data_IF_412890901921
#
_entry.id   IF_412890901921
#
_cell.length_a   1.000
_cell.length_b   1.000
_cell.length_c   1.000
_cell.angle_alpha   90.00
_cell.angle_beta   90.00
_cell.angle_gamma   90.00
#
_symmetry.space_group_name_H-M   'P 1'
#
loop_
_entity.id
_entity.type
_entity.pdbx_description
1 polymer ?
#
# COMPACT_ATOMS: atom_id res chain seq x y z
N UNK A 1 20.60 9.23 -4.23
CA UNK A 1 19.97 11.02 -4.45
C UNK A 1 21.71 11.19 -5.55
N UNK A 2 22.81 10.62 -5.33
CA UNK A 2 24.17 11.24 -6.25
C UNK A 2 23.64 10.11 -7.58
N UNK A 3 23.39 9.15 -7.50
CA UNK A 3 22.88 8.39 -9.07
C UNK A 3 21.65 9.22 -9.89
N UNK A 4 20.99 10.01 -9.37
CA UNK A 4 19.77 10.72 -10.14
C UNK A 4 20.35 12.50 -10.37
N UNK A 5 21.55 13.07 -9.53
CA UNK A 5 22.19 13.89 -9.73
C UNK A 5 23.09 13.57 -11.11
N UNK A 6 23.91 12.50 -11.16
CA UNK A 6 24.64 12.20 -12.14
C UNK A 6 23.63 11.77 -13.27
N UNK A 7 22.35 11.41 -13.59
CA UNK A 7 21.59 11.54 -15.07
C UNK A 7 20.95 12.73 -14.95
N UNK A 8 20.56 13.73 -14.10
CA UNK A 8 20.56 15.04 -13.99
C UNK A 8 21.59 15.88 -15.08
N UNK A 9 23.00 15.44 -15.00
CA UNK A 9 24.10 16.08 -15.03
C UNK A 9 24.48 16.09 -16.60
N UNK A 10 24.14 14.14 -16.50
CA UNK A 10 24.69 14.15 -18.29
C UNK A 10 23.14 14.62 -19.09
N UNK A 11 22.21 14.81 -18.64
CA UNK A 11 20.79 15.23 -19.52
C UNK A 11 21.24 16.81 -19.84
N UNK A 12 21.74 17.48 -19.03
CA UNK A 12 21.76 19.29 -18.83
C UNK A 12 23.50 19.27 -19.64
N UNK A 13 24.31 18.79 -19.75
CA UNK A 13 25.19 18.79 -20.71
C UNK A 13 24.77 18.27 -22.21
N UNK A 14 23.44 17.65 -22.38
CA UNK A 14 22.80 17.04 -23.63
C UNK A 14 21.90 18.56 -24.15
N UNK A 15 21.68 18.98 -23.14
CA UNK A 15 20.72 19.74 -24.07
C UNK A 15 21.37 21.49 -23.80
N UNK A 16 22.23 21.79 -23.00
CA UNK A 16 23.06 22.91 -22.76
C UNK A 16 22.62 23.59 -21.75
N UNK A 17 21.90 23.07 -20.63
CA UNK A 17 21.33 23.45 -19.68
C UNK A 17 22.90 24.33 -18.76
N UNK A 18 23.03 25.44 -18.50
CA UNK A 18 24.25 25.28 -17.44
C UNK A 18 23.96 24.80 -16.23
N UNK A 19 25.42 24.47 -16.06
CA UNK A 19 25.29 23.32 -14.67
C UNK A 19 25.25 23.88 -13.18
N UNK A 20 25.60 25.34 -12.96
CA UNK A 20 25.37 25.85 -11.92
C UNK A 20 23.83 26.19 -11.64
N UNK A 21 23.14 25.97 -12.85
CA UNK A 21 21.43 26.36 -12.37
C UNK A 21 20.87 24.92 -12.21
N UNK A 22 21.44 23.90 -12.76
CA UNK A 22 20.96 22.48 -12.69
C UNK A 22 21.34 21.94 -10.75
N UNK A 23 22.48 22.46 -10.64
CA UNK A 23 22.96 22.76 -9.03
C UNK A 23 22.27 23.40 -8.27
N UNK A 24 21.57 24.55 -8.26
CA UNK A 24 20.62 25.30 -7.40
C UNK A 24 19.16 24.82 -7.99
N UNK A 25 19.21 23.99 -8.85
CA UNK A 25 17.87 23.30 -8.82
C UNK A 25 17.31 22.11 -7.99
N UNK A 26 18.84 21.47 -8.28
CA UNK A 26 19.12 20.26 -7.23
C UNK A 26 18.87 20.63 -6.06
N UNK A 27 19.42 21.70 -5.41
CA UNK A 27 19.74 22.10 -3.63
C UNK A 27 18.32 22.28 -3.42
N UNK A 28 17.67 23.36 -4.19
CA UNK A 28 16.68 23.98 -3.54
C UNK A 28 15.70 22.43 -3.69
N UNK A 29 15.55 21.73 -4.57
CA UNK A 29 14.36 20.64 -4.37
C UNK A 29 14.81 19.43 -3.19
N UNK A 30 16.21 19.42 -2.95
CA UNK A 30 16.62 18.98 -1.94
C UNK A 30 15.94 19.36 -0.47
N UNK A 31 16.27 20.85 -0.77
CA UNK A 31 16.02 22.13 0.44
C UNK A 31 14.23 21.94 0.57
N UNK A 32 13.45 21.45 -0.09
CA UNK A 32 12.46 21.63 -0.42
C UNK A 32 11.62 20.13 0.57
N UNK A 33 12.14 19.56 -0.17
CA UNK A 33 12.11 18.39 0.69
C UNK A 33 12.23 18.02 2.29
N UNK A 34 13.50 18.64 2.53
CA UNK A 34 13.59 18.92 4.27
C UNK A 34 12.55 19.27 4.61
N UNK A 35 12.53 20.86 4.05
CA UNK A 35 11.86 21.99 5.15
C UNK A 35 10.16 21.30 4.68
N UNK A 36 9.49 20.70 3.62
CA UNK A 36 7.99 20.26 3.77
C UNK A 36 7.72 18.94 4.81
N UNK A 37 9.08 17.80 5.06
CA UNK A 37 9.06 17.07 5.77
C UNK A 37 8.79 17.62 7.31
N UNK A 38 10.08 18.61 7.61
CA UNK A 38 10.10 19.30 9.03
C UNK A 38 8.97 20.10 9.37
N UNK A 39 7.99 20.61 8.51
CA UNK A 39 6.92 21.44 8.51
C UNK A 39 6.02 20.56 8.99
N UNK A 40 5.70 19.26 8.55
CA UNK A 40 4.43 18.63 8.27
C UNK A 40 4.85 17.56 9.65
N UNK A 41 6.07 17.57 10.27
CA UNK A 41 6.16 16.76 11.77
C UNK A 41 5.87 18.08 12.49
N UNK A 42 6.06 19.14 12.61
CA UNK A 42 5.76 20.15 13.55
C UNK A 42 4.21 20.61 13.75
N UNK A 43 3.16 20.31 12.31
CA UNK A 43 1.66 20.14 12.19
C UNK A 43 1.04 19.04 12.75
N UNK A 44 1.59 17.92 12.48
CA UNK A 44 0.69 16.25 12.24
C UNK A 44 1.29 15.74 13.35
N UNK A 45 2.50 15.65 13.79
CA UNK A 45 3.37 15.18 14.64
C UNK A 45 4.11 13.78 14.05
N UNK A 46 3.82 13.33 12.87
CA UNK A 46 4.71 12.61 11.97
C UNK A 46 4.84 12.90 10.94
N UNK A 47 6.11 12.04 10.50
CA UNK A 47 7.02 12.38 9.04
C UNK A 47 5.82 11.80 8.28
N UNK A 48 5.14 12.18 7.45
CA UNK A 48 4.65 11.77 6.04
C UNK A 48 4.84 12.06 4.40
N UNK A 49 5.55 11.11 4.34
CA UNK A 49 6.29 11.57 3.01
C UNK A 49 5.25 10.77 1.65
N UNK A 50 4.83 11.69 1.13
CA UNK A 50 3.72 11.26 -0.63
C UNK A 50 4.67 11.91 -1.71
N UNK A 51 5.35 10.74 -1.93
CA UNK A 51 6.05 10.81 -3.61
C UNK A 51 5.64 11.68 -4.35
N UNK A 52 4.21 11.79 -4.85
CA UNK A 52 3.56 12.74 -5.91
C UNK A 52 3.95 13.45 -5.57
N UNK A 53 3.42 14.00 -3.78
CA UNK A 53 3.64 15.32 -3.67
C UNK A 53 5.09 16.25 -3.34
N UNK A 54 6.26 15.26 -2.95
CA UNK A 54 7.60 15.78 -3.00
C UNK A 54 8.00 15.58 -4.39
N UNK A 55 7.43 15.27 -5.32
CA UNK A 55 7.89 15.15 -7.00
C UNK A 55 7.42 17.04 -7.49
N UNK A 56 5.75 16.88 -7.17
CA UNK A 56 5.79 17.94 -7.70
C UNK A 56 6.04 19.81 -6.98
N UNK A 57 5.99 19.21 -5.82
CA UNK A 57 7.42 20.53 -4.88
C UNK A 57 8.66 21.36 -5.57
N UNK A 58 9.19 19.70 -6.38
CA UNK A 58 10.43 19.50 -6.44
C UNK A 58 10.80 20.32 -8.33
N UNK A 59 9.78 19.54 -8.68
CA UNK A 59 9.49 20.41 -10.14
C UNK A 59 9.05 22.06 -10.38
N UNK A 60 8.10 22.62 -9.06
CA UNK A 60 7.50 23.65 -8.73
C UNK A 60 9.11 24.54 -8.32
N UNK A 61 9.78 24.20 -7.77
CA UNK A 61 11.46 24.71 -7.17
C UNK A 61 11.91 24.68 -8.31
N UNK A 62 11.99 23.63 -9.29
CA UNK A 62 12.87 23.77 -10.84
C UNK A 62 12.56 24.95 -11.59
N UNK A 63 11.46 24.98 -11.83
CA UNK A 63 10.48 26.01 -12.41
C UNK A 63 10.52 28.17 -11.71
N UNK A 64 10.52 27.90 -10.58
CA UNK A 64 11.08 29.56 -10.43
C UNK A 64 12.35 29.40 -9.95
N UNK A 65 13.10 28.57 -9.94
CA UNK A 65 14.65 29.02 -9.66
C UNK A 65 15.26 29.21 -11.62
N UNK A 66 15.06 28.51 -12.36
CA UNK A 66 14.82 28.16 -13.95
C UNK A 66 14.41 29.89 -14.10
N UNK A 67 13.21 30.10 -14.07
CA UNK A 67 12.64 31.67 -13.94
C UNK A 67 13.34 32.57 -13.38
N UNK A 68 13.64 32.52 -12.16
CA UNK A 68 14.32 33.67 -11.71
C UNK A 68 15.78 34.32 -12.38
N UNK A 69 16.80 33.03 -12.91
CA UNK A 69 17.62 33.06 -13.63
C UNK A 69 17.60 33.02 -15.25
N UNK A 70 16.13 33.57 -15.60
CA UNK A 70 15.79 33.89 -17.30
C UNK A 70 16.46 32.63 -18.32
N UNK A 71 16.47 31.34 -17.51
CA UNK A 71 16.68 30.18 -18.30
C UNK A 71 15.21 29.55 -18.71
N UNK A 72 15.48 29.00 -19.47
CA UNK A 72 14.35 28.24 -20.32
C UNK A 72 13.69 27.12 -19.11
N UNK A 73 12.27 27.34 -19.05
CA UNK A 73 11.92 26.45 -17.27
C UNK A 73 11.67 25.16 -18.05
N UNK A 74 11.27 25.31 -19.11
CA UNK A 74 10.60 23.81 -19.98
C UNK A 74 12.30 22.63 -20.17
N UNK A 75 12.87 23.13 -20.28
CA UNK A 75 14.37 22.80 -20.60
C UNK A 75 15.09 22.43 -19.10
N UNK A 76 14.91 23.03 -18.14
CA UNK A 76 14.72 22.99 -16.73
C UNK A 76 14.11 21.45 -16.13
N UNK A 77 13.03 21.51 -16.57
CA UNK A 77 11.81 20.72 -15.92
C UNK A 77 12.06 19.42 -16.70
N UNK A 78 12.53 19.57 -17.81
CA UNK A 78 12.67 17.86 -18.81
C UNK A 78 14.01 17.37 -17.63
N UNK A 79 15.25 18.41 -17.52
CA UNK A 79 16.51 17.61 -17.45
C UNK A 79 16.26 16.97 -15.97
N UNK A 80 15.02 17.92 -14.97
CA UNK A 80 15.37 17.72 -13.68
C UNK A 80 14.33 16.10 -13.53
N UNK A 81 13.84 16.12 -14.40
CA UNK A 81 12.44 15.18 -14.44
C UNK A 81 13.61 13.72 -14.64
N UNK A 82 14.13 13.79 -15.71
CA UNK A 82 15.25 12.66 -15.45
C UNK A 82 15.84 12.15 -14.08
N UNK A 83 16.47 13.04 -13.45
CA UNK A 83 17.03 13.20 -12.45
C UNK A 83 16.07 12.56 -11.24
N UNK A 84 14.98 12.94 -10.83
CA UNK A 84 14.52 12.89 -9.75
C UNK A 84 13.37 11.45 -10.41
N UNK A 85 12.98 11.05 -11.48
CA UNK A 85 12.67 10.03 -12.10
C UNK A 85 13.85 8.91 -11.70
N UNK A 86 14.88 8.91 -11.88
CA UNK A 86 16.08 7.82 -11.38
C UNK A 86 16.07 7.94 -9.73
N UNK A 87 16.30 8.79 -9.24
CA UNK A 87 15.76 8.70 -7.76
C UNK A 87 15.00 8.06 -7.11
N UNK A 88 13.70 8.49 -7.47
CA UNK A 88 12.10 7.87 -7.31
C UNK A 88 12.23 6.07 -7.31
N UNK A 89 13.06 5.67 -9.04
CA UNK A 89 13.64 4.11 -8.75
C UNK A 89 14.34 3.81 -7.04
N UNK A 90 15.27 4.14 -7.11
CA UNK A 90 16.33 3.84 -5.62
C UNK A 90 15.45 4.01 -4.45
N UNK A 91 14.54 4.92 -4.64
CA UNK A 91 13.81 5.35 -3.60
C UNK A 91 12.74 4.26 -3.00
N UNK A 92 12.00 3.78 -4.23
CA UNK A 92 11.37 2.05 -4.28
C UNK A 92 12.05 0.95 -4.04
N UNK A 93 13.29 1.06 -4.34
CA UNK A 93 14.38 0.12 -3.95
C UNK A 93 14.80 -0.14 -2.56
N UNK A 94 14.88 1.19 -1.77
CA UNK A 94 14.88 1.31 -0.29
C UNK A 94 13.55 1.01 0.14
N UNK A 95 12.22 1.22 -0.14
CA UNK A 95 11.63 1.13 0.10
C UNK A 95 11.07 -0.36 0.70
N UNK A 96 11.69 -0.92 -0.70
CA UNK A 96 11.21 -2.44 -0.72
C UNK A 96 11.81 -3.26 0.51
N UNK A 97 13.43 -2.95 0.59
CA UNK A 97 14.24 -3.46 1.60
C UNK A 97 14.07 -3.19 3.08
N UNK A 98 13.14 -2.10 3.47
CA UNK A 98 12.67 -1.37 4.41
C UNK A 98 11.39 -2.04 5.39
N UNK A 99 10.48 -2.72 4.16
CA UNK A 99 9.38 -2.77 3.98
C UNK A 99 7.74 -1.70 4.66
N UNK A 100 8.80 -0.55 3.61
CA UNK A 100 7.81 0.45 3.56
C UNK A 100 6.96 0.72 2.35
N UNK A 101 5.75 1.14 2.34
CA UNK A 101 4.88 0.82 1.02
C UNK A 101 4.58 0.05 0.19
N UNK A 102 4.13 -1.03 1.66
CA UNK A 102 3.96 -2.39 1.21
C UNK A 102 2.64 -3.02 0.41
N UNK A 103 2.69 -3.97 -0.08
CA UNK A 103 1.65 -4.40 -0.57
C UNK A 103 0.70 -4.76 0.10
N UNK A 104 -0.19 -5.54 -0.44
CA UNK A 104 -1.83 -6.09 0.35
C UNK A 104 -1.07 -7.57 0.50
N UNK A 105 -1.56 -8.86 1.47
CA UNK A 105 -1.53 -9.64 1.99
C UNK A 105 -1.68 -10.09 0.13
N UNK A 106 -0.53 -11.39 -0.17
CA UNK A 106 -0.97 -12.38 -1.33
C UNK A 106 0.04 -13.70 -1.18
N UNK A 107 -0.65 -14.86 -2.25
CA UNK A 107 0.06 -15.69 -1.89
C UNK A 107 1.45 -15.58 -2.45
N UNK A 108 1.86 -14.94 -3.38
CA UNK A 108 3.29 -14.32 -4.16
C UNK A 108 3.45 -13.01 -3.29
N UNK A 109 4.94 -12.95 -2.80
CA UNK A 109 5.46 -11.91 -2.48
C UNK A 109 6.58 -12.28 -1.75
N UNK A 110 6.72 -11.30 -1.02
CA UNK A 110 7.82 -10.91 0.41
C UNK A 110 6.97 -11.22 2.09
N UNK A 111 8.09 -11.98 2.81
CA UNK A 111 7.84 -11.59 4.22
C UNK A 111 8.40 -10.77 4.97
N UNK A 112 8.06 -9.78 5.65
CA UNK A 112 8.54 -8.54 6.16
C UNK A 112 8.78 -9.35 7.66
N UNK A 113 10.06 -8.82 8.71
CA UNK A 113 9.80 -9.54 10.00
C UNK A 113 9.71 -8.24 11.02
N UNK A 114 9.93 -8.68 12.00
CA UNK A 114 10.20 -7.51 13.12
C UNK A 114 10.75 -6.08 13.47
N UNK A 115 12.04 -6.53 12.19
CA UNK A 115 12.93 -6.00 12.08
C UNK A 115 12.78 -4.70 10.91
N UNK A 116 11.38 -4.97 10.59
CA UNK A 116 10.96 -3.87 9.08
C UNK A 116 9.85 -3.13 9.68
N UNK A 117 9.69 -2.06 8.80
CA UNK A 117 8.86 -0.64 8.73
C UNK A 117 7.40 -0.81 8.56
N UNK A 118 7.05 -2.87 8.40
CA UNK A 118 5.77 -3.15 8.14
C UNK A 118 5.36 -3.18 9.45
N UNK A 119 3.69 -2.54 9.56
CA UNK A 119 3.09 -2.47 10.38
C UNK A 119 3.12 -3.92 11.59
N UNK A 120 3.38 -3.79 12.71
CA UNK A 120 2.98 -5.43 13.46
C UNK A 120 1.48 -6.48 13.00
N UNK A 121 0.63 -5.27 12.39
CA UNK A 121 -0.15 -7.14 11.86
C UNK A 121 0.23 -8.03 10.67
N UNK A 122 1.35 -7.41 9.92
CA UNK A 122 1.84 -7.94 8.68
C UNK A 122 3.05 -8.75 8.80
N UNK A 123 3.64 -8.95 9.79
CA UNK A 123 4.89 -9.77 10.37
C UNK A 123 5.09 -11.05 9.68
N UNK A 124 5.58 -11.58 8.99
CA UNK A 124 5.70 -13.04 9.16
C UNK A 124 4.77 -13.72 7.76
N UNK A 125 3.60 -12.50 7.54
CA UNK A 125 3.16 -12.51 6.06
C UNK A 125 3.33 -12.18 4.72
N UNK A 126 3.02 -12.86 3.57
CA UNK A 126 3.43 -12.86 2.66
C UNK A 126 2.53 -11.33 1.86
N UNK A 127 3.38 -10.06 1.58
CA UNK A 127 2.74 -9.41 1.10
C UNK A 127 3.50 -8.92 -0.49
N UNK A 128 1.99 -8.46 -1.26
CA UNK A 128 2.78 -8.39 -2.53
C UNK A 128 3.54 -7.31 -2.45
N UNK A 129 4.95 -7.64 -3.45
CA UNK A 129 5.59 -6.50 -3.70
C UNK A 129 5.59 -5.34 -4.53
N UNK A 130 4.64 -5.11 -4.44
CA UNK A 130 3.92 -3.71 -4.74
C UNK A 130 5.47 -2.86 -4.77
N UNK A 131 6.05 -2.18 -3.94
CA UNK A 131 7.40 -1.78 -4.28
C UNK A 131 8.36 -1.87 -5.93
N UNK A 132 8.32 -3.29 -5.96
CA UNK A 132 9.27 -3.42 -6.96
C UNK A 132 8.33 -3.40 -8.23
N UNK A 133 7.02 -3.45 -8.46
CA UNK A 133 6.12 -3.06 -9.50
C UNK A 133 5.99 -1.86 -10.05
N UNK A 134 5.93 -0.79 -8.58
CA UNK A 134 6.43 0.75 -8.51
C UNK A 134 7.69 0.64 -9.39
N UNK A 135 8.90 0.40 -9.05
CA UNK A 135 9.88 0.42 -9.26
C UNK A 135 9.87 0.36 -10.71
N UNK A 136 9.97 -0.88 -11.01
CA UNK A 136 10.03 -1.06 -12.40
C UNK A 136 8.83 -0.14 -13.42
N UNK A 137 7.69 0.17 -13.01
CA UNK A 137 6.98 1.43 -13.90
C UNK A 137 7.65 2.93 -13.88
N UNK A 138 8.56 2.84 -12.89
CA UNK A 138 9.02 4.72 -12.55
C UNK A 138 10.01 4.14 -13.41
N UNK A 139 10.75 3.46 -13.40
CA UNK A 139 12.22 2.67 -14.38
C UNK A 139 11.89 2.69 -15.69
N UNK A 140 10.65 2.45 -16.54
CA UNK A 140 9.97 2.20 -17.88
C UNK A 140 9.61 4.11 -17.89
N UNK A 141 8.94 4.26 -17.03
CA UNK A 141 8.53 5.85 -17.76
C UNK A 141 9.83 6.49 -17.38
N UNK A 142 11.07 6.27 -16.91
CA UNK A 142 12.12 7.32 -16.79
C UNK A 142 13.16 6.94 -18.43
N UNK A 143 13.17 5.40 -18.61
CA UNK A 143 13.83 5.18 -19.99
C UNK A 143 13.05 5.86 -20.92
N UNK A 144 11.36 6.17 -20.67
CA UNK A 144 10.61 6.84 -22.09
C UNK A 144 11.02 8.12 -21.94
N UNK A 145 11.45 8.96 -20.77
CA UNK A 145 11.18 10.24 -20.71
C UNK A 145 12.74 10.47 -20.91
N UNK A 146 14.12 9.57 -20.64
CA UNK A 146 15.36 9.73 -21.72
C UNK A 146 15.36 9.21 -22.89
N UNK A 147 14.14 8.53 -23.75
CA UNK A 147 14.23 8.79 -25.03
C UNK A 147 13.74 9.76 -25.51
N UNK A 148 12.95 10.27 -25.03
CA UNK A 148 12.08 11.73 -25.45
C UNK A 148 13.15 12.92 -25.86
N UNK A 149 13.68 12.95 -24.04
CA UNK A 149 14.92 14.35 -24.21
C UNK A 149 15.79 13.69 -25.58
N UNK A 150 16.60 12.42 -25.64
CA UNK A 150 17.72 11.88 -26.47
C UNK A 150 17.48 12.17 -28.21
N UNK A 151 16.08 12.07 -28.32
CA UNK A 151 15.61 12.45 -29.39
C UNK A 151 15.09 13.87 -29.83
N UNK A 152 15.98 14.71 -29.06
CA UNK A 152 15.41 16.19 -28.94
C UNK A 152 13.79 16.70 -29.50
N UNK A 153 13.06 16.68 -28.53
CA UNK A 153 11.82 16.60 -28.55
C UNK A 153 11.20 17.89 -28.26
N UNK A 154 9.93 18.28 -28.56
CA UNK A 154 10.20 20.36 -28.54
C UNK A 154 10.07 20.11 -26.51
N UNK A 155 10.51 21.25 -25.94
CA UNK A 155 11.04 21.35 -24.66
C UNK A 155 9.36 21.33 -23.69
N UNK A 156 9.57 20.68 -22.87
CA UNK A 156 8.53 20.15 -21.76
C UNK A 156 7.66 18.90 -21.86
N UNK A 157 8.36 18.44 -23.12
CA UNK A 157 7.57 16.86 -23.51
C UNK A 157 8.12 15.69 -22.68
N UNK A 158 9.25 15.75 -22.28
CA UNK A 158 10.19 14.58 -21.02
C UNK A 158 9.61 14.57 -20.07
N UNK A 159 8.92 16.03 -19.42
CA UNK A 159 8.09 16.25 -18.02
C UNK A 159 6.38 15.49 -18.27
N UNK A 160 6.02 16.06 -19.36
CA UNK A 160 4.75 15.98 -19.33
C UNK A 160 4.49 14.31 -19.18
N UNK A 161 5.45 13.71 -20.27
CA UNK A 161 5.56 11.60 -20.72
C UNK A 161 6.02 11.36 -19.29
N UNK A 162 6.37 12.11 -18.33
CA UNK A 162 6.92 11.07 -17.27
C UNK A 162 5.89 11.12 -16.05
N UNK A 163 5.61 12.58 -15.99
CA UNK A 163 4.03 13.08 -15.11
C UNK A 163 2.96 12.44 -15.87
N UNK A 164 2.77 12.39 -16.70
CA UNK A 164 1.37 11.39 -17.32
C UNK A 164 1.94 10.15 -17.05
N UNK A 165 2.96 9.10 -17.47
CA UNK A 165 3.31 7.56 -17.01
C UNK A 165 3.21 7.44 -15.74
N UNK A 166 3.85 8.52 -14.75
CA UNK A 166 3.92 8.34 -13.15
C UNK A 166 2.39 8.72 -12.71
N UNK A 167 1.94 9.10 -12.98
CA UNK A 167 0.74 9.50 -12.49
C UNK A 167 -0.34 8.14 -13.02
N UNK A 168 -0.32 8.13 -13.81
CA UNK A 168 -1.00 6.68 -14.17
C UNK A 168 -0.71 5.42 -13.72
N UNK A 169 0.53 4.89 -13.49
CA UNK A 169 1.10 3.90 -12.44
C UNK A 169 0.72 4.00 -11.26
N UNK A 170 1.09 5.35 -11.00
CA UNK A 170 0.39 5.69 -9.00
C UNK A 170 -0.77 5.22 -8.89
N UNK A 171 -1.86 5.77 -10.03
CA UNK A 171 -3.31 5.74 -10.06
C UNK A 171 -4.03 4.12 -9.65
N UNK A 172 -2.92 3.47 -10.57
CA UNK A 172 -3.15 1.84 -10.24
C UNK A 172 -3.34 0.91 -10.01
N UNK A 173 -1.26 1.35 -9.33
CA UNK A 173 -1.00 0.75 -7.94
C UNK A 173 -1.55 0.97 -7.13
N UNK A 174 -2.10 2.25 -6.77
CA UNK A 174 -2.99 2.42 -5.24
C UNK A 174 -3.81 1.48 -4.72
N UNK A 175 -4.47 0.70 -5.95
CA UNK A 175 -5.40 -0.46 -5.38
C UNK A 175 -4.26 -1.63 -4.69
N UNK A 176 -3.17 -1.90 -5.07
CA UNK A 176 -2.77 -3.28 -4.94
C UNK A 176 -1.83 -2.80 -3.11
N UNK A 177 -1.98 -1.29 -3.19
CA UNK A 177 -1.41 -0.90 -1.18
C UNK A 177 -1.72 -1.48 -0.20
N UNK A 178 -0.98 -2.34 0.71
CA UNK A 178 -1.68 -2.88 2.28
C UNK A 178 -1.36 -1.13 3.35
N UNK A 179 -0.83 -0.53 2.63
CA UNK A 179 -0.39 0.64 3.60
C UNK A 179 -2.11 1.59 3.56
N UNK A 180 -2.43 1.31 4.28
CA UNK A 180 -3.92 2.15 4.87
C UNK A 180 -4.21 3.42 5.62
N UNK A 181 -2.66 3.85 5.77
CA UNK A 181 -3.18 4.95 6.78
C UNK A 181 -3.00 6.32 5.77
N UNK A 182 -4.29 6.12 4.54
CA UNK A 182 -4.47 7.24 4.09
C UNK A 182 -5.73 7.29 4.16
N UNK A 183 -5.73 8.87 4.11
CA UNK A 183 -7.60 9.67 3.71
C UNK A 183 -7.86 9.07 2.67
N UNK A 184 -8.88 8.88 2.71
CA UNK A 184 -9.85 8.39 1.67
C UNK A 184 -10.62 9.29 1.36
N UNK A 185 -11.38 10.03 0.35
CA UNK A 185 -12.17 10.99 -0.07
C UNK A 185 -13.14 10.45 -0.84
N UNK A 186 -13.97 9.74 -0.51
CA UNK A 186 -15.35 9.09 -1.36
C UNK A 186 -14.62 7.63 -1.72
N UNK A 187 -14.95 7.57 -3.05
CA UNK A 187 -14.34 6.14 -3.58
C UNK A 187 -12.88 6.00 -3.66
N UNK A 188 -12.20 6.90 -3.60
CA UNK A 188 -11.03 7.31 -4.02
C UNK A 188 -9.88 7.70 -2.61
N UNK A 189 -8.48 7.05 -2.67
CA UNK A 189 -7.62 7.92 -2.44
C UNK A 189 -7.12 9.12 -2.60
N UNK A 190 -6.62 9.86 -1.24
CA UNK A 190 -6.43 11.57 -2.10
C UNK A 190 -5.27 11.07 -2.49
N UNK A 191 -4.23 10.32 -2.94
CA UNK A 191 -3.26 10.35 -3.91
C UNK A 191 -4.01 10.04 -5.63
N UNK A 192 -5.12 9.33 -5.11
CA UNK A 192 -5.77 9.01 -6.70
C UNK A 192 -5.94 10.16 -6.93
N UNK A 193 -7.06 11.12 -6.52
CA UNK A 193 -7.48 12.48 -7.05
C UNK A 193 -6.55 13.24 -7.49
N UNK A 194 -5.41 13.23 -6.28
CA UNK A 194 -4.06 14.08 -7.22
C UNK A 194 -3.17 13.13 -8.25
N UNK A 195 -3.38 12.57 -8.62
CA UNK A 195 -3.19 11.52 -9.63
C UNK A 195 -3.82 11.87 -10.89
N UNK A 196 -5.28 11.98 -10.55
CA UNK A 196 -5.95 12.41 -11.73
C UNK A 196 -6.19 13.80 -11.83
N UNK A 197 -5.78 14.81 -11.00
CA UNK A 197 -5.65 16.12 -11.14
C UNK A 197 -4.71 16.56 -11.97
N UNK A 198 -3.07 15.74 -11.57
CA UNK A 198 -2.11 16.13 -12.21
C UNK A 198 -1.93 15.15 -13.76
N UNK A 199 -3.11 14.19 -13.83
CA UNK A 199 -3.39 13.95 -15.45
C UNK A 199 -3.72 14.61 -16.02
N UNK A 200 -5.15 15.03 -15.83
CA UNK A 200 -5.37 16.73 -16.68
C UNK A 200 -4.53 17.40 -17.10
N UNK A 201 -4.00 18.15 -15.84
CA UNK A 201 -3.21 19.10 -16.20
C UNK A 201 -1.80 18.41 -17.13
N UNK A 202 -1.54 17.50 -17.08
CA UNK A 202 -0.25 16.99 -18.57
C UNK A 202 -1.52 16.47 -19.35
N UNK A 203 -2.21 16.21 -19.69
CA UNK A 203 -3.05 16.06 -21.14
C UNK A 203 -3.18 17.78 -21.67
N UNK A 204 -3.77 18.47 -20.84
CA UNK A 204 -3.84 20.06 -21.47
C UNK A 204 -2.61 20.70 -21.76
N UNK A 205 -1.46 20.08 -20.88
CA UNK A 205 -0.28 20.95 -20.97
C UNK A 205 0.39 20.21 -22.93
N UNK A 206 0.26 18.60 -22.80
CA UNK A 206 0.98 18.15 -23.76
C UNK A 206 0.00 18.65 -24.80
N UNK A 207 -1.49 18.83 -24.96
CA UNK A 207 -2.06 19.71 -26.10
C UNK A 207 -1.29 20.89 -26.55
N UNK A 208 -1.18 21.69 -25.66
CA UNK A 208 -0.27 22.70 -25.68
C UNK A 208 1.06 23.18 -26.35
N UNK A 209 1.94 21.95 -25.54
CA UNK A 209 3.16 22.15 -26.10
C UNK A 209 2.90 21.20 -27.74
N UNK A 210 2.35 20.41 -27.74
CA UNK A 210 2.34 20.13 -29.58
C UNK A 210 1.54 20.95 -30.33
N UNK A 211 0.55 21.76 -29.88
CA UNK A 211 0.02 22.76 -30.61
C UNK A 211 1.19 23.66 -31.82
N UNK A 212 1.96 24.23 -30.52
CA UNK A 212 3.36 24.92 -31.10
C UNK A 212 3.83 24.47 -31.70
N UNK A 213 4.35 23.16 -31.36
CA UNK A 213 5.31 22.19 -32.58
C UNK A 213 4.80 21.67 -34.01
N UNK A 214 3.47 22.68 -34.32
CA UNK A 214 3.60 22.37 -36.04
C UNK A 214 3.65 21.37 -36.63
N UNK A 215 3.53 19.97 -35.34
CA UNK A 215 3.58 18.53 -36.00
C UNK A 215 2.52 17.78 -36.48
N UNK A 216 1.82 18.51 -37.66
CA UNK A 216 0.20 18.26 -38.39
C UNK A 216 -0.15 16.65 -38.65
N UNK A 217 0.28 15.29 -37.82
CA UNK A 217 -0.01 14.00 -37.48
C UNK A 217 -1.53 14.24 -36.56
N UNK A 218 -2.83 13.99 -37.38
CA UNK A 218 -4.30 13.81 -36.49
C UNK A 218 -4.36 12.69 -35.31
N UNK A 219 -3.41 11.74 -35.38
CA UNK A 219 -3.39 10.66 -34.05
C UNK A 219 -2.63 11.27 -32.67
N UNK A 220 -3.21 12.12 -32.27
CA UNK A 220 -2.62 13.33 -31.39
C UNK A 220 -2.52 13.50 -29.99
N UNK A 221 -3.82 12.83 -29.28
CA UNK A 221 -4.19 12.89 -28.00
C UNK A 221 -4.52 10.82 -27.44
N UNK A 222 -5.08 10.60 -28.54
CA UNK A 222 -5.66 9.11 -27.81
C UNK A 222 -4.77 8.04 -27.89
N UNK A 223 -3.85 8.02 -27.70
CA UNK A 223 -2.53 7.08 -27.90
C UNK A 223 -2.47 7.08 -26.76
N UNK A 224 -1.71 7.98 -26.12
CA UNK A 224 -0.99 7.91 -24.40
C UNK A 224 -2.56 7.56 -23.47
N UNK A 225 -3.98 8.52 -23.74
CA UNK A 225 -4.71 8.28 -23.03
C UNK A 225 -5.28 7.10 -22.83
N UNK A 226 -5.09 6.55 -23.95
CA UNK A 226 -5.98 5.08 -24.56
C UNK A 226 -4.97 3.77 -23.66
N UNK A 227 -3.62 4.29 -24.07
CA UNK A 227 -2.70 3.27 -23.02
C UNK A 227 -2.81 3.13 -22.04
N UNK A 228 -2.88 4.36 -21.14
CA UNK A 228 -3.50 4.71 -19.82
C UNK A 228 -4.31 4.00 -19.09
N UNK A 229 -5.93 4.86 -19.74
CA UNK A 229 -6.54 3.84 -19.81
C UNK A 229 -7.11 2.64 -19.87
N UNK A 230 -6.17 2.24 -21.32
CA UNK A 230 -6.49 0.79 -21.37
C UNK A 230 -5.50 -0.13 -20.41
N UNK A 231 -4.52 0.59 -19.60
CA UNK A 231 -3.89 -0.28 -18.28
C UNK A 231 -4.73 -0.26 -17.27
N UNK A 232 -5.24 0.97 -17.07
CA UNK A 232 -6.44 1.62 -15.84
C UNK A 232 -6.98 -0.15 -16.04
N UNK A 233 -8.01 -0.08 -16.96
CA UNK A 233 -9.26 -0.61 -17.02
C UNK A 233 -8.78 -2.08 -17.25
N UNK A 234 -7.51 -2.62 -18.01
CA UNK A 234 -6.94 -3.75 -17.46
C UNK A 234 -6.62 -4.12 -15.93
N UNK A 235 -5.84 -3.46 -15.22
CA UNK A 235 -5.45 -3.42 -14.03
C UNK A 235 -6.50 -3.67 -13.54
N UNK A 236 -8.10 -2.47 -13.45
CA UNK A 236 -8.89 -2.81 -12.93
C UNK A 236 -9.87 -4.48 -12.99
N UNK A 237 -9.50 -4.66 -14.02
CA UNK A 237 -10.78 -5.87 -14.28
C UNK A 237 -9.79 -7.14 -14.31
N UNK A 238 -8.57 -6.85 -14.03
CA UNK A 238 -7.62 -8.22 -13.45
C UNK A 238 -7.13 -7.89 -12.11
N UNK A 239 -7.74 -6.73 -11.15
CA UNK A 239 -7.62 -6.78 -9.81
C UNK A 239 -8.34 -7.99 -8.97
N UNK A 240 -9.14 -8.32 -9.56
CA UNK A 240 -9.98 -9.41 -8.71
C UNK A 240 -9.57 -10.60 -9.00
N UNK A 241 -8.42 -10.91 -10.21
CA UNK A 241 -7.80 -12.04 -9.77
C UNK A 241 -6.56 -12.32 -9.38
N UNK A 242 -6.05 -10.52 -8.93
CA UNK A 242 -4.81 -11.58 -8.32
C UNK A 242 -5.48 -11.13 -6.70
N UNK A 243 -6.56 -10.69 -6.25
CA UNK A 243 -7.38 -10.42 -5.00
C UNK A 243 -8.25 -11.37 -4.60
N UNK A 244 -8.82 -12.36 -5.29
CA UNK A 244 -9.62 -13.04 -5.42
C UNK A 244 -9.17 -14.14 -4.30
N UNK A 245 -8.93 -13.93 -2.96
CA UNK A 245 -9.20 -14.74 -1.82
C UNK A 245 -10.71 -14.35 -1.54
N UNK A 246 -11.66 -15.14 -0.85
CA UNK A 246 -13.16 -14.75 -0.35
C UNK A 246 -12.97 -13.59 0.10
N UNK A 247 -12.90 -12.61 -0.36
CA UNK A 247 -13.55 -11.16 0.56
C UNK A 247 -15.19 -11.88 0.45
N UNK A 248 -15.69 -12.16 1.44
CA UNK A 248 -17.00 -11.88 1.86
C UNK A 248 -17.19 -10.13 2.20
N UNK A 249 -18.21 -9.42 2.44
CA UNK A 249 -18.15 -7.94 2.28
C UNK A 249 -18.50 -8.22 3.74
N UNK A 250 -17.45 -7.96 4.96
CA UNK A 250 -17.36 -8.06 6.20
C UNK A 250 -18.06 -6.63 6.70
N UNK A 251 -19.04 -6.68 6.84
CA UNK A 251 -20.10 -5.40 7.28
C UNK A 251 -19.60 -5.12 8.62
N UNK A 252 -19.59 -3.37 8.47
CA UNK A 252 -19.17 -2.90 9.47
C UNK A 252 -20.51 -3.26 11.69
N UNK A 253 -21.41 -3.66 11.31
CA UNK A 253 -22.13 -3.95 12.08
C UNK A 253 -21.61 -5.42 12.81
N UNK A 254 -21.35 -6.30 11.69
CA UNK A 254 -20.51 -7.40 12.08
C UNK A 254 -19.40 -7.27 13.00
N UNK A 255 -18.40 -6.71 12.21
CA UNK A 255 -17.20 -6.59 12.96
C UNK A 255 -17.64 -5.66 14.88
N UNK A 256 -18.73 -4.95 14.48
CA UNK A 256 -18.79 -4.36 16.07
C UNK A 256 -19.51 -5.68 16.50
N UNK A 257 -20.61 -6.75 16.57
CA UNK A 257 -21.25 -7.36 17.25
C UNK A 257 -20.33 -8.63 17.47
N UNK A 258 -19.01 -8.56 16.81
CA UNK A 258 -17.88 -9.46 16.76
C UNK A 258 -17.32 -8.72 18.25
N UNK A 259 -16.99 -7.43 18.02
CA UNK A 259 -15.72 -7.02 18.95
C UNK A 259 -16.60 -6.96 20.60
N UNK A 260 -17.99 -7.22 20.79
CA UNK A 260 -18.55 -7.25 22.31
C UNK A 260 -18.69 -8.54 22.62
N UNK A 261 -18.53 -10.01 21.56
CA UNK A 261 -19.32 -11.25 22.01
C UNK A 261 -17.00 -11.66 22.25
N UNK A 262 -16.86 -11.55 21.17
CA UNK A 262 -14.85 -11.06 21.72
C UNK A 262 -14.51 -10.59 22.85
N UNK A 263 -15.30 -9.70 23.37
CA UNK A 263 -14.74 -8.76 24.52
C UNK A 263 -14.93 -9.67 25.82
N UNK A 264 -16.39 -10.11 25.68
CA UNK A 264 -17.07 -11.01 26.44
C UNK A 264 -16.50 -12.48 26.84
N UNK A 265 -15.61 -13.06 26.15
CA UNK A 265 -14.96 -14.30 25.70
C UNK A 265 -13.58 -14.28 26.42
N UNK A 266 -13.11 -13.46 26.48
CA UNK A 266 -12.26 -12.88 27.12
C UNK A 266 -11.74 -12.61 28.36
N UNK A 267 -12.92 -11.87 28.65
CA UNK A 267 -13.78 -11.42 30.15
C UNK A 267 -14.09 -12.44 31.00
N UNK A 268 -14.76 -13.56 30.59
CA UNK A 268 -15.05 -15.11 31.18
C UNK A 268 -13.95 -15.73 31.30
N UNK A 269 -13.50 -16.23 30.40
CA UNK A 269 -11.60 -16.90 30.52
C UNK A 269 -10.81 -16.23 31.37
N UNK A 270 -10.57 -15.15 31.59
CA UNK A 270 -9.77 -14.25 32.56
C UNK A 270 -10.46 -14.54 33.87
N UNK A 271 -11.37 -14.59 34.60
CA UNK A 271 -12.19 -14.66 35.44
C UNK A 271 -12.22 -16.16 36.66
N UNK A 272 -11.91 -16.63 35.58
CA UNK A 272 -11.74 -18.36 36.35
C UNK A 272 -10.55 -19.03 35.51
N UNK A 273 -9.12 -19.09 35.87
CA UNK A 273 -7.92 -19.58 35.75
C UNK A 273 -8.42 -21.05 35.21
N UNK A 274 -7.68 -21.49 33.85
CA UNK A 274 -7.94 -23.22 33.65
C UNK A 274 -9.29 -23.36 33.38
N UNK A 275 -10.56 -22.39 32.90
CA UNK A 275 -11.69 -22.67 32.64
C UNK A 275 -11.95 -22.24 30.86
N UNK A 276 -12.64 -22.69 30.36
CA UNK A 276 -12.79 -22.87 29.05
C UNK A 276 -14.21 -22.17 28.58
N UNK A 277 -14.20 -20.96 28.37
CA UNK A 277 -14.93 -19.93 27.90
C UNK A 277 -15.36 -20.18 26.42
N UNK A 278 -16.50 -19.90 26.06
CA UNK A 278 -17.44 -20.21 24.86
C UNK A 278 -18.31 -19.40 24.27
N UNK A 279 -18.36 -18.73 23.29
CA UNK A 279 -18.89 -17.87 22.32
C UNK A 279 -19.32 -18.08 20.58
N UNK A 280 -20.59 -18.11 20.46
CA UNK A 280 -20.62 -18.11 18.83
C UNK A 280 -20.31 -16.86 18.02
N UNK A 281 -19.81 -16.84 16.66
CA UNK A 281 -19.50 -15.90 16.10
C UNK A 281 -20.88 -15.09 15.17
N UNK A 282 -20.91 -14.23 14.94
CA UNK A 282 -22.47 -13.56 14.30
C UNK A 282 -23.25 -14.17 13.68
N UNK A 283 -24.29 -14.64 13.08
CA UNK A 283 -25.52 -15.62 12.15
C UNK A 283 -25.07 -16.95 13.25
N UNK A 284 -24.01 -17.12 13.95
CA UNK A 284 -23.78 -18.87 14.89
C UNK A 284 -23.52 -19.65 13.80
N UNK A 285 -22.86 -19.02 12.85
CA UNK A 285 -21.50 -20.22 11.49
C UNK A 285 -20.53 -20.47 12.88
N UNK A 286 -19.79 -20.42 13.92
CA UNK A 286 -18.93 -20.99 14.11
C UNK A 286 -18.88 -20.60 15.23
N UNK A 287 -18.32 -21.51 16.43
CA UNK A 287 -18.38 -21.95 17.91
C UNK A 287 -17.01 -21.85 18.25
N UNK A 288 -16.53 -20.66 19.23
CA UNK A 288 -15.26 -20.56 19.46
C UNK A 288 -15.10 -20.70 20.90
N UNK A 289 -14.21 -21.70 21.25
CA UNK A 289 -13.97 -21.51 22.57
C UNK A 289 -12.39 -21.46 22.63
N UNK A 290 -12.01 -20.76 24.22
CA UNK A 290 -10.91 -19.99 24.28
C UNK A 290 -10.76 -20.86 25.79
N UNK A 291 -9.40 -21.42 26.11
CA UNK A 291 -8.95 -21.98 26.85
C UNK A 291 -7.49 -21.58 27.14
N UNK A 292 -7.47 -21.01 28.90
CA UNK A 292 -6.26 -20.47 29.72
C UNK A 292 -5.23 -21.46 30.21
N UNK A 293 -4.28 -21.87 29.78
CA UNK A 293 -3.52 -22.82 30.34
C UNK A 293 -1.84 -22.00 30.60
N UNK A 294 -1.39 -22.67 32.07
CA UNK A 294 -0.27 -21.54 32.54
C UNK A 294 0.97 -22.53 31.88
N UNK A 295 1.93 -21.41 30.69
CA UNK A 295 3.45 -22.18 30.16
C UNK A 295 3.90 -21.87 31.15
N UNK A 296 4.52 -20.97 31.44
CA UNK A 296 5.46 -20.93 32.43
C UNK A 296 5.50 -20.13 33.51
N UNK A 297 6.46 -19.18 34.62
CA UNK A 297 6.37 -17.88 35.12
C UNK A 297 6.57 -16.90 34.17
N UNK A 298 5.42 -16.01 34.38
CA UNK A 298 4.66 -14.75 33.84
C UNK A 298 4.66 -14.90 32.15
N UNK A 299 4.33 -16.09 31.66
CA UNK A 299 3.93 -16.79 30.54
C UNK A 299 2.31 -17.36 30.42
N UNK A 300 1.45 -16.93 29.65
CA UNK A 300 -0.02 -17.86 29.47
C UNK A 300 0.09 -18.05 27.83
N UNK A 301 -0.47 -19.11 28.22
CA UNK A 301 -0.66 -19.95 26.59
C UNK A 301 -2.50 -20.21 26.51
N UNK A 302 -2.96 -19.14 25.87
CA UNK A 302 -4.76 -19.09 25.40
C UNK A 302 -4.72 -20.22 24.26
N UNK A 303 -5.69 -21.07 23.68
CA UNK A 303 -5.79 -22.01 22.92
C UNK A 303 -7.21 -21.78 22.57
N UNK A 304 -7.56 -21.26 20.91
CA UNK A 304 -8.50 -21.18 20.71
C UNK A 304 -9.06 -22.15 19.72
N UNK A 305 -10.61 -22.83 20.09
CA UNK A 305 -10.66 -23.83 18.88
C UNK A 305 -11.49 -23.40 18.53
N UNK A 306 -11.98 -23.25 16.89
CA UNK A 306 -13.15 -23.06 16.35
C UNK A 306 -13.41 -23.98 15.86
N UNK A 307 -15.05 -24.36 15.72
CA UNK A 307 -15.84 -25.80 15.43
C UNK A 307 -17.13 -24.95 14.68
N UNK A 308 -17.67 -25.76 13.58
CA UNK A 308 -19.08 -25.79 13.11
C UNK A 308 -20.00 -25.38 14.19
N UNK A 309 -20.47 -23.90 14.11
CA UNK A 309 -21.60 -23.59 15.06
C UNK A 309 -23.11 -24.27 14.77
N UNK A 310 -24.15 -24.23 15.16
CA UNK A 310 -25.95 -24.31 15.30
C UNK A 310 -25.67 -23.93 13.51
N UNK A 311 -25.89 -22.99 13.10
CA UNK A 311 -26.02 -22.35 11.52
C UNK A 311 -25.75 -23.58 10.49
N UNK A 312 -24.87 -24.27 10.83
CA UNK A 312 -24.71 -25.47 9.66
C UNK A 312 -25.51 -26.70 10.23
N UNK A 313 -26.27 -26.98 11.14
CA UNK A 313 -27.14 -28.06 11.88
C UNK A 313 -28.29 -27.88 11.17
N UNK A 314 -28.45 -26.48 11.11
CA UNK A 314 -30.09 -25.76 10.68
C UNK A 314 -30.06 -25.50 9.37
N UNK A 315 -29.03 -25.74 8.61
CA UNK A 315 -28.97 -25.31 6.98
C UNK A 315 -29.07 -24.02 6.38
N UNK A 316 -28.86 -23.09 7.88
CA UNK A 316 -28.22 -21.46 8.05
C UNK A 316 -27.19 -21.77 6.76
N UNK A 317 -26.44 -22.25 7.20
CA UNK A 317 -24.91 -22.52 6.42
C UNK A 317 -24.44 -23.70 5.47
N UNK A 318 -24.03 -22.79 4.14
CA UNK A 318 -24.01 -24.00 3.30
C UNK A 318 -22.82 -24.51 3.15
N UNK A 319 -22.26 -25.35 2.89
CA UNK A 319 -20.74 -26.27 2.37
C UNK A 319 -19.93 -24.95 1.89
N UNK A 320 -20.51 -24.50 0.99
CA UNK A 320 -19.57 -23.44 -0.34
C UNK A 320 -19.34 -22.12 0.95
N UNK A 321 -19.91 -22.08 1.90
CA UNK A 321 -19.67 -20.63 2.88
C UNK A 321 -18.83 -21.03 4.14
N UNK A 322 -18.01 -22.57 3.86
CA UNK A 322 -17.49 -22.95 5.00
C UNK A 322 -15.76 -22.22 4.76
N UNK A 323 -15.33 -22.15 3.90
CA UNK A 323 -13.91 -21.59 3.79
C UNK A 323 -13.99 -19.91 3.78
N UNK A 324 -15.41 -18.99 2.86
CA UNK A 324 -14.95 -18.27 3.45
C UNK A 324 -15.39 -17.32 4.94
N UNK A 325 -15.89 -18.04 5.57
CA UNK A 325 -16.66 -17.65 6.72
C UNK A 325 -15.67 -18.14 7.77
N UNK A 326 -14.91 -19.21 7.82
CA UNK A 326 -13.60 -19.80 8.60
C UNK A 326 -12.66 -18.37 8.03
N UNK A 327 -12.39 -17.92 7.55
CA UNK A 327 -10.95 -17.04 7.09
C UNK A 327 -11.45 -15.68 7.96
N UNK A 328 -13.04 -15.23 7.43
CA UNK A 328 -13.13 -14.07 8.16
C UNK A 328 -13.14 -14.09 10.00
N UNK A 329 -13.80 -15.43 10.31
CA UNK A 329 -13.96 -15.53 11.63
C UNK A 329 -11.86 -15.41 12.00
N UNK A 330 -11.43 -16.09 11.72
CA UNK A 330 -9.69 -16.53 12.14
C UNK A 330 -9.34 -15.17 12.04
N UNK A 331 -9.78 -14.46 10.79
CA UNK A 331 -9.07 -13.14 10.65
C UNK A 331 -9.94 -11.98 12.03
N UNK A 332 -10.55 -11.97 12.12
CA UNK A 332 -11.37 -11.19 13.06
C UNK A 332 -10.91 -11.19 15.01
N UNK A 333 -10.91 -12.84 14.93
CA UNK A 333 -10.05 -13.40 15.88
C UNK A 333 -8.22 -12.93 16.04
N UNK A 334 -7.66 -13.02 14.81
CA UNK A 334 -5.94 -12.41 15.37
C UNK A 334 -6.36 -10.44 15.28
N UNK A 335 -6.87 -10.37 15.24
CA UNK A 335 -7.03 -8.58 15.24
C UNK A 335 -7.25 -8.46 16.78
N UNK A 336 -8.24 -9.37 17.56
CA UNK A 336 -8.57 -9.05 18.89
C UNK A 336 -7.48 -9.43 19.89
N UNK A 337 -6.59 -10.60 19.33
CA UNK A 337 -5.15 -11.09 20.01
C UNK A 337 -4.32 -10.37 20.13
N UNK A 338 -3.70 -9.72 21.09
CA UNK A 338 -2.54 -9.23 22.01
C UNK A 338 -1.61 -9.55 20.85
N UNK A 339 -0.18 -8.79 20.27
CA UNK A 339 0.63 -8.90 19.65
C UNK A 339 1.65 -10.11 19.64
N UNK A 340 1.14 -10.94 20.60
CA UNK A 340 2.17 -12.28 20.76
C UNK A 340 2.22 -13.23 20.00
N UNK A 341 3.56 -14.08 20.31
CA UNK A 341 3.80 -15.10 19.34
C UNK A 341 2.54 -16.09 19.09
N UNK A 342 2.19 -16.35 18.02
CA UNK A 342 1.42 -17.64 18.07
C UNK A 342 2.01 -18.57 17.76
N UNK A 343 1.86 -19.63 18.50
CA UNK A 343 2.87 -21.09 18.58
C UNK A 343 2.41 -21.88 17.58
N UNK A 344 1.13 -22.33 17.53
CA UNK A 344 1.02 -23.14 16.49
C UNK A 344 -0.41 -22.98 16.10
N UNK A 345 -0.65 -23.35 14.76
CA UNK A 345 -2.20 -23.52 14.29
C UNK A 345 -2.27 -25.26 13.85
N UNK A 346 -3.69 -25.04 14.06
CA UNK A 346 -3.60 -27.15 13.48
C UNK A 346 -4.92 -27.25 13.26
N UNK A 347 -5.44 -27.72 11.99
CA UNK A 347 -6.43 -28.42 11.35
C UNK A 347 -6.25 -29.59 11.92
N UNK A 348 -7.75 -30.03 13.20
CA UNK A 348 -8.25 -31.22 13.01
C UNK A 348 -8.97 -31.97 12.13
N UNK A 349 -8.63 -32.93 11.82
CA UNK A 349 -9.14 -33.90 10.84
C UNK A 349 -10.62 -34.50 11.20
N UNK A 350 -11.86 -35.00 10.92
CA UNK A 350 -12.96 -34.46 9.65
C UNK A 350 -14.04 -33.48 9.79
N UNK A 351 -14.00 -33.50 10.98
CA UNK A 351 -15.01 -32.51 12.20
C UNK A 351 -14.93 -31.04 11.39
N UNK A 352 -13.83 -30.62 10.46
CA UNK A 352 -13.75 -29.29 10.76
C UNK A 352 -13.46 -28.11 11.53
N UNK A 353 -13.05 -28.52 12.51
CA UNK A 353 -12.43 -27.98 13.77
C UNK A 353 -11.14 -27.27 13.28
N UNK A 354 -10.32 -25.73 13.63
CA UNK A 354 -9.17 -25.39 13.70
C UNK A 354 -9.39 -25.00 15.21
N UNK A 355 -7.45 -24.97 15.60
CA UNK A 355 -6.96 -25.02 16.82
C UNK A 355 -5.83 -24.45 16.60
N UNK A 356 -6.03 -23.09 17.77
CA UNK A 356 -5.14 -22.00 17.52
C UNK A 356 -4.20 -21.79 18.69
N UNK A 357 -3.02 -21.66 18.90
CA UNK A 357 -2.77 -21.67 20.00
C UNK A 357 -1.64 -20.72 20.22
N UNK A 358 -1.61 -19.22 20.81
CA UNK A 358 -1.44 -17.96 21.38
C UNK A 358 -0.42 -18.17 22.96
N UNK A 359 0.82 -17.90 22.74
CA UNK A 359 1.60 -17.09 24.02
C UNK A 359 1.16 -15.82 24.37
N UNK A 360 0.75 -15.41 25.59
CA UNK A 360 0.55 -13.83 26.11
C UNK A 360 1.38 -13.71 27.17
N UNK A 361 1.59 -13.25 27.22
CA UNK A 361 2.73 -12.36 28.06
C UNK A 361 1.82 -12.00 29.49
N UNK A 362 1.69 -12.32 30.59
CA UNK A 362 0.99 -12.12 31.52
C UNK A 362 0.82 -10.86 32.25
N UNK A 363 1.51 -9.62 32.41
CA UNK A 363 1.63 -8.63 32.43
C UNK A 363 1.49 -7.62 31.39
N UNK A 364 0.96 -7.72 30.38
CA UNK A 364 0.49 -6.54 29.33
C UNK A 364 -0.99 -7.34 28.74
N UNK A 365 -2.40 -7.14 29.88
CA UNK A 365 -3.20 -7.66 28.90
C UNK A 365 -3.80 -7.02 27.89
N UNK A 366 -3.82 -7.03 27.13
CA UNK A 366 -4.66 -6.24 25.56
C UNK A 366 -4.48 -4.90 25.74
N UNK A 367 -3.11 -4.18 24.92
CA UNK A 367 -3.23 -3.11 24.74
C UNK A 367 -4.01 -3.04 23.24
N UNK A 368 -4.65 -2.59 23.49
CA UNK A 368 -6.05 -2.18 22.14
C UNK A 368 -4.88 -1.38 21.41
N UNK A 369 -5.13 -2.25 20.07
CA UNK A 369 -4.76 -1.57 18.94
C UNK A 369 -5.39 -0.56 18.53
N UNK A 370 -5.22 0.52 17.51
CA UNK A 370 -5.94 1.31 17.09
C UNK A 370 -7.26 0.86 16.20
N UNK A 371 -8.40 1.06 15.43
CA UNK A 371 -9.17 0.77 14.50
C UNK A 371 -8.87 -0.16 13.79
N UNK A 372 -10.27 -1.11 14.22
CA UNK A 372 -10.90 -2.37 13.35
C UNK A 372 -11.47 -1.44 11.79
N UNK A 373 -10.52 -1.21 10.85
CA UNK A 373 -10.98 -0.98 9.39
C UNK A 373 -11.59 -2.72 8.91
N UNK A 374 -12.73 -2.34 8.20
CA UNK A 374 -13.22 -4.00 8.14
C UNK A 374 -12.31 -4.24 6.94
N UNK A 375 -11.96 -3.24 6.02
CA UNK A 375 -10.76 -3.87 5.07
C UNK A 375 -9.65 -4.51 5.43
N UNK A 376 -8.70 -4.30 6.76
CA UNK A 376 -8.14 -4.62 7.45
C UNK A 376 -7.93 -5.92 8.24
N UNK A 377 -9.48 -6.41 7.93
CA UNK A 377 -10.09 -7.63 8.76
C UNK A 377 -10.08 -8.46 7.39
N UNK A 378 -10.54 -8.30 6.48
CA UNK A 378 -10.56 -9.37 4.93
C UNK A 378 -8.82 -9.26 4.74
N UNK A 379 -7.89 -8.44 4.69
CA UNK A 379 -6.28 -8.53 4.62
C UNK A 379 -5.92 -9.70 5.53
N UNK A 380 -6.17 -9.68 6.88
CA UNK A 380 -5.45 -10.17 7.86
C UNK A 380 -6.19 -11.80 7.68
N UNK A 381 -7.87 -11.80 7.60
CA UNK A 381 -8.25 -12.85 7.03
C UNK A 381 -8.04 -14.41 6.09
N UNK A 382 -7.16 -13.15 4.81
CA UNK A 382 -6.66 -13.56 3.69
C UNK A 382 -5.11 -14.25 3.69
N UNK A 383 -4.54 -13.09 4.65
CA UNK A 383 -3.07 -13.45 4.99
C UNK A 383 -3.02 -14.94 6.32
N UNK A 384 -4.36 -14.92 6.78
CA UNK A 384 -4.51 -16.40 7.38
C UNK A 384 -4.76 -17.56 6.82
N UNK A 385 -5.73 -17.56 5.52
CA UNK A 385 -5.70 -18.70 4.71
C UNK A 385 -4.46 -18.82 4.09
N UNK A 386 -3.50 -17.76 3.61
CA UNK A 386 -2.68 -18.05 2.97
C UNK A 386 -1.35 -18.75 3.62
N UNK A 387 -1.39 -18.75 5.53
CA UNK A 387 -0.60 -19.73 6.48
C UNK A 387 -1.18 -20.61 6.35
N UNK A 388 -2.26 -21.24 6.23
CA UNK A 388 -3.09 -22.82 6.11
C UNK A 388 -2.91 -23.32 5.41
N UNK A 389 -2.32 -22.92 3.95
CA UNK A 389 -2.18 -23.63 2.74
C UNK A 389 -0.99 -23.65 2.66
N UNK A 390 0.46 -23.48 3.85
CA UNK A 390 1.49 -24.15 3.58
C UNK A 390 1.74 -24.42 4.35
#
# INVERSE_FOLDING_TARGET
>A
MFVGFCAAFGASLWVGLPLWVLICCAATSLASFVVLGQLRQRRFGWEKHVLLEDLLAALTMTALVAAAFGVSVAHALDVMTVGLGVFLVFGRLGCFFVGCCHGRPSLVGTKYTQRSHVGRPFWGLRLFPVQLVELAWIAAATCGALFWLGIRTTPATTTCWFLGAYCSGRFVLEWLRGDRSRRMVGPLSETQWLSLAVGVLVTLGWDTVRAISADSGVWRAPVGVVMVVGMVLLAYKTRNRWFSGPQSEVRPDTVARWRLRLGDLHARANAVPGSTAKVFSPEDRWEISLSDDTADQNLRLWSYTLQPGPAWSDGRARMNDFGGSLQETCGMLLQRMPPHRVLRFQRQQPSGAVQLWVLVDAEKPGMESPEDDPRQICDRAFAFSCHLQQ
#
